data_IF_291376621241
#
_entry.id   IF_291376621241
#
_cell.length_a   1.000
_cell.length_b   1.000
_cell.length_c   1.000
_cell.angle_alpha   90.00
_cell.angle_beta   90.00
_cell.angle_gamma   90.00
#
_symmetry.space_group_name_H-M   'P 1'
#
loop_
_entity.id
_entity.type
_entity.pdbx_description
1 polymer ?
#
# COMPACT_ATOMS: atom_id res chain seq x y z
N UNK A 1 7.01 0.91 -20.74
CA UNK A 1 5.53 1.02 -19.94
C UNK A 1 5.17 2.57 -19.68
N UNK A 2 4.07 2.31 -20.23
CA UNK A 2 2.93 3.45 -19.98
C UNK A 2 2.09 3.50 -18.73
N UNK A 3 2.77 4.42 -18.07
CA UNK A 3 2.58 5.22 -16.88
C UNK A 3 0.77 5.76 -17.44
N UNK A 4 -0.27 6.06 -16.25
CA UNK A 4 -1.43 6.56 -15.82
C UNK A 4 -1.49 7.06 -14.88
N UNK A 5 -0.93 8.39 -14.96
CA UNK A 5 -1.61 9.17 -13.04
C UNK A 5 -2.97 10.04 -13.62
N UNK A 6 -4.04 10.18 -11.91
CA UNK A 6 -5.21 10.61 -11.98
C UNK A 6 -4.91 12.15 -11.29
N UNK A 7 -5.32 13.02 -12.22
CA UNK A 7 -5.46 14.41 -11.82
C UNK A 7 -6.41 14.45 -10.60
N UNK A 8 -6.52 14.98 -9.18
CA UNK A 8 -7.04 15.29 -8.17
C UNK A 8 -6.85 17.23 -8.18
N UNK A 9 -7.73 17.23 -7.65
CA UNK A 9 -7.37 19.35 -7.41
C UNK A 9 -6.22 19.66 -7.28
N UNK A 10 -5.49 19.09 -6.51
CA UNK A 10 -3.69 19.48 -5.77
C UNK A 10 -3.05 18.92 -7.34
N UNK A 11 -3.36 18.35 -7.61
CA UNK A 11 -2.52 17.41 -8.95
C UNK A 11 -1.22 18.45 -10.25
N UNK A 12 -2.03 19.61 -10.44
CA UNK A 12 -1.30 20.81 -11.24
C UNK A 12 0.15 21.18 -10.41
N UNK A 13 0.39 20.95 -8.94
CA UNK A 13 1.59 21.15 -8.88
C UNK A 13 2.64 19.72 -9.31
N UNK A 14 1.91 18.34 -8.84
CA UNK A 14 3.02 17.71 -9.08
C UNK A 14 3.19 17.28 -10.86
N UNK A 15 2.29 18.01 -11.51
CA UNK A 15 2.02 17.07 -12.90
C UNK A 15 3.59 18.56 -13.35
N UNK A 16 3.98 19.48 -12.78
CA UNK A 16 4.60 20.23 -13.64
C UNK A 16 6.44 19.59 -12.52
N UNK A 17 6.41 18.96 -11.70
CA UNK A 17 7.36 18.24 -11.29
C UNK A 17 7.61 17.15 -11.81
N UNK A 18 6.62 16.12 -13.27
CA UNK A 18 7.30 14.96 -13.52
C UNK A 18 7.84 15.43 -15.08
N UNK A 19 8.77 15.12 -15.38
CA UNK A 19 9.83 15.17 -16.62
C UNK A 19 8.81 14.76 -17.91
N UNK A 20 8.43 15.54 -19.01
CA UNK A 20 7.70 15.47 -19.96
C UNK A 20 8.05 14.73 -21.14
N UNK A 21 7.71 13.07 -20.16
CA UNK A 21 8.65 12.06 -20.84
C UNK A 21 6.83 12.01 -22.26
N UNK A 22 7.56 11.57 -23.57
CA UNK A 22 6.28 11.61 -24.78
C UNK A 22 5.57 10.71 -24.44
N UNK A 23 5.46 9.62 -23.76
CA UNK A 23 4.76 8.33 -23.15
C UNK A 23 3.81 8.86 -22.06
N UNK A 24 3.50 9.96 -21.26
CA UNK A 24 2.42 10.14 -20.44
C UNK A 24 1.23 10.39 -20.80
N UNK A 25 0.18 9.83 -20.10
CA UNK A 25 -0.77 10.21 -20.60
C UNK A 25 -1.79 10.81 -19.10
N UNK A 26 -2.32 11.80 -19.17
CA UNK A 26 -2.91 12.39 -17.70
C UNK A 26 -4.61 12.26 -18.29
N UNK A 27 -5.41 12.19 -17.41
CA UNK A 27 -7.10 11.81 -16.93
C UNK A 27 -7.51 12.30 -15.88
N UNK A 28 -8.37 13.06 -15.85
CA UNK A 28 -9.60 13.03 -14.97
C UNK A 28 -10.43 12.39 -14.74
N UNK A 29 -10.77 11.57 -16.02
CA UNK A 29 -11.83 10.30 -15.37
C UNK A 29 -12.21 10.26 -14.04
N UNK A 30 -13.03 9.51 -13.41
CA UNK A 30 -13.35 9.17 -12.13
C UNK A 30 -13.00 7.53 -12.26
N UNK A 31 -12.35 7.01 -11.65
CA UNK A 31 -12.17 5.76 -11.28
C UNK A 31 -13.97 5.05 -11.70
N UNK A 32 -13.88 3.44 -12.70
CA UNK A 32 -15.07 2.95 -12.83
C UNK A 32 -15.91 3.78 -13.88
N UNK A 33 -15.86 4.79 -13.95
CA UNK A 33 -16.76 5.17 -15.46
C UNK A 33 -16.08 4.32 -16.73
N UNK A 34 -17.36 4.60 -17.97
CA UNK A 34 -16.39 3.72 -18.59
C UNK A 34 -15.34 4.35 -19.55
N UNK A 35 -15.24 5.77 -19.75
CA UNK A 35 -14.50 6.74 -20.39
C UNK A 35 -13.14 6.46 -19.38
N UNK A 36 -12.94 6.13 -18.50
CA UNK A 36 -11.54 5.42 -17.82
C UNK A 36 -11.42 4.22 -18.03
N UNK A 37 -12.28 3.15 -17.72
CA UNK A 37 -11.81 1.31 -18.14
C UNK A 37 -11.76 1.33 -19.97
N UNK A 38 -12.51 1.79 -20.79
CA UNK A 38 -12.49 2.16 -21.95
C UNK A 38 -10.82 2.81 -22.38
N UNK A 39 -10.21 3.67 -21.79
CA UNK A 39 -9.18 4.80 -21.41
C UNK A 39 -7.93 3.54 -21.46
N UNK A 40 -7.86 2.93 -20.34
CA UNK A 40 -7.15 1.53 -19.85
C UNK A 40 -7.24 0.64 -20.95
N UNK A 41 -7.96 -0.22 -21.30
CA UNK A 41 -8.36 -0.88 -22.66
C UNK A 41 -7.44 -0.55 -23.70
N UNK A 42 -7.89 0.53 -24.02
CA UNK A 42 -6.83 1.57 -25.43
C UNK A 42 -5.83 1.39 -25.42
N UNK A 43 -5.07 1.50 -23.98
CA UNK A 43 -4.01 1.59 -23.56
C UNK A 43 -2.87 0.26 -23.72
N UNK A 44 -3.73 -0.65 -23.32
CA UNK A 44 -3.25 -1.89 -23.66
C UNK A 44 -2.07 -1.88 -22.19
N UNK A 45 -2.60 -2.18 -21.21
CA UNK A 45 -2.28 -1.60 -19.61
C UNK A 45 -1.32 -2.81 -19.72
N UNK A 46 0.04 -2.92 -19.11
CA UNK A 46 1.12 -3.98 -18.78
C UNK A 46 0.54 -4.47 -17.39
N UNK A 47 0.76 -3.29 -16.83
CA UNK A 47 1.12 -3.00 -14.85
C UNK A 47 0.28 -2.03 -14.52
N UNK A 48 -0.93 -2.36 -13.53
CA UNK A 48 -1.46 -0.71 -13.04
C UNK A 48 -0.46 -1.12 -11.64
N UNK A 49 0.11 0.01 -10.86
CA UNK A 49 0.47 0.95 -9.44
C UNK A 49 -0.73 1.74 -8.93
N UNK A 50 -0.78 0.93 -8.01
CA UNK A 50 -2.02 2.32 -6.80
C UNK A 50 -1.03 2.79 -5.83
N UNK A 51 -0.78 3.81 -6.41
CA UNK A 51 0.02 4.41 -4.93
C UNK A 51 -0.81 5.17 -3.86
N UNK A 52 -1.79 5.58 -4.09
CA UNK A 52 -2.70 6.34 -2.98
C UNK A 52 -4.02 5.69 -3.12
N UNK A 53 -4.39 4.66 -2.74
CA UNK A 53 -5.82 4.13 -2.87
C UNK A 53 -6.78 4.70 -3.35
N UNK A 54 -7.66 4.26 -4.06
CA UNK A 54 -9.23 5.62 -4.70
C UNK A 54 -9.69 5.50 -3.48
N UNK A 55 -9.28 5.41 -2.19
CA UNK A 55 -10.17 5.33 -0.90
C UNK A 55 -10.66 4.08 -0.26
N UNK A 56 -11.30 3.05 -1.52
CA UNK A 56 -11.25 1.81 -1.49
C UNK A 56 -11.01 1.02 -2.12
N UNK A 57 -11.15 -0.44 -2.14
CA UNK A 57 -10.79 -1.67 -2.23
C UNK A 57 -10.73 -1.43 -3.92
N UNK A 58 -9.71 -1.84 -4.71
CA UNK A 58 -9.54 -1.25 -6.43
C UNK A 58 -10.74 -3.03 -6.98
N UNK A 59 -11.63 -2.96 -7.51
CA UNK A 59 -12.52 -4.17 -7.83
C UNK A 59 -12.45 -4.29 -9.43
N UNK A 60 -13.26 -5.49 -9.97
CA UNK A 60 -13.32 -5.66 -11.18
C UNK A 60 -14.24 -4.28 -11.64
N UNK A 61 -14.04 -3.93 -12.90
CA UNK A 61 -13.16 -4.52 -13.92
C UNK A 61 -11.96 -3.88 -13.94
N UNK A 62 -11.70 -3.12 -13.48
CA UNK A 62 -10.31 -2.36 -13.09
C UNK A 62 -9.22 -3.28 -12.82
N UNK A 63 -9.08 -4.70 -12.08
CA UNK A 63 -8.40 -5.63 -11.72
C UNK A 63 -7.98 -6.13 -12.77
N UNK A 64 -8.74 -6.59 -13.41
CA UNK A 64 -8.56 -7.34 -14.75
C UNK A 64 -8.33 -6.66 -16.19
N UNK A 65 -7.63 -5.80 -16.15
CA UNK A 65 -7.10 -5.16 -17.67
C UNK A 65 -6.14 -4.93 -17.57
N UNK A 66 -5.37 -4.64 -16.65
CA UNK A 66 -3.82 -5.01 -16.73
C UNK A 66 -3.60 -6.22 -16.79
N UNK A 67 -2.38 -6.77 -17.56
CA UNK A 67 -1.91 -8.05 -18.40
C UNK A 67 -1.20 -8.46 -17.18
N UNK A 68 -0.75 -8.03 -16.50
CA UNK A 68 0.19 -8.42 -15.29
C UNK A 68 -0.68 -8.06 -14.04
N UNK A 69 -1.52 -7.63 -14.03
CA UNK A 69 -2.31 -7.11 -12.56
C UNK A 69 -1.71 -5.65 -11.82
N UNK A 70 -2.13 -5.38 -10.70
CA UNK A 70 -2.46 -4.50 -10.19
C UNK A 70 -1.31 -4.41 -8.74
N UNK A 71 -0.02 -3.84 -8.81
CA UNK A 71 0.17 -3.71 -7.79
C UNK A 71 0.09 -2.67 -6.70
N UNK A 72 0.26 -3.05 -5.66
CA UNK A 72 -0.35 -1.46 -4.38
C UNK A 72 0.91 -2.08 -3.14
N UNK A 73 0.93 -0.81 -2.18
CA UNK A 73 1.35 -1.16 -0.85
C UNK A 73 0.37 -1.39 -0.12
N UNK A 74 0.95 -2.30 0.94
CA UNK A 74 0.04 -2.53 2.17
C UNK A 74 0.96 -2.14 3.47
N UNK A 75 0.75 -0.98 4.41
CA UNK A 75 1.55 -1.34 5.54
C UNK A 75 0.63 -1.91 6.58
N UNK A 76 1.71 -3.23 6.76
CA UNK A 76 1.57 -4.56 7.16
C UNK A 76 2.05 -5.32 7.13
N UNK A 77 1.91 -6.54 7.64
CA UNK A 77 2.15 -8.28 7.39
C UNK A 77 0.66 -8.98 6.57
N UNK A 78 0.54 -9.06 5.73
CA UNK A 78 -0.54 -9.51 5.93
C UNK A 78 -0.95 -11.05 5.71
N UNK A 79 0.17 -11.40 6.45
CA UNK A 79 -0.39 -12.46 7.39
C UNK A 79 -0.58 -12.34 8.77
N UNK A 80 -0.57 -11.14 9.47
CA UNK A 80 -1.18 -10.80 10.44
C UNK A 80 -1.86 -9.59 10.37
N UNK A 81 -2.10 -8.17 10.32
CA UNK A 81 -2.30 -7.61 10.27
C UNK A 81 -2.89 -7.30 8.90
N UNK A 82 -3.99 -7.27 8.79
CA UNK A 82 -4.19 -6.65 7.98
C UNK A 82 -5.48 -5.69 7.56
N UNK A 83 -6.43 -5.06 6.73
CA UNK A 83 -7.12 -3.73 7.55
C UNK A 83 -6.34 -2.51 7.69
N UNK A 84 -7.07 -1.65 8.38
CA UNK A 84 -6.97 -0.26 8.84
C UNK A 84 -7.24 0.06 11.00
N UNK A 85 -6.46 0.68 10.73
CA UNK A 85 -5.23 1.77 10.82
C UNK A 85 -4.09 1.36 10.86
N UNK A 86 -2.76 1.12 9.85
CA UNK A 86 -1.74 0.96 9.52
C UNK A 86 -0.77 1.67 10.70
N UNK A 87 -0.01 0.69 11.42
CA UNK A 87 0.76 1.01 12.62
C UNK A 87 -0.11 0.81 14.16
N UNK A 88 -1.04 1.37 14.16
CA UNK A 88 -1.64 0.80 15.57
C UNK A 88 -2.44 -0.41 15.72
N UNK A 89 -2.12 -1.38 15.12
CA UNK A 89 -2.75 -2.50 15.81
C UNK A 89 -1.30 -3.23 16.27
N UNK A 90 -0.52 -2.82 15.46
CA UNK A 90 1.07 -3.45 15.67
C UNK A 90 1.77 -2.70 17.05
N UNK A 91 1.23 -1.34 16.95
CA UNK A 91 1.78 -0.44 18.23
C UNK A 91 0.68 -1.12 19.61
N UNK A 92 -0.13 -1.00 19.21
CA UNK A 92 -1.55 -1.74 20.03
C UNK A 92 -0.86 -3.48 20.89
N UNK A 93 -0.61 -3.86 20.16
CA UNK A 93 -0.03 -5.32 20.58
C UNK A 93 1.30 -5.49 20.81
N UNK A 94 1.96 -3.95 21.04
CA UNK A 94 3.52 -3.89 21.09
C UNK A 94 4.55 -5.01 20.66
N UNK A 95 4.07 -4.88 18.76
CA UNK A 95 4.83 -5.36 18.30
C UNK A 95 6.38 -4.73 18.00
N UNK A 96 7.46 -5.54 17.96
CA UNK A 96 8.40 -4.85 17.96
C UNK A 96 9.00 -4.86 16.34
N UNK A 97 8.27 -4.70 15.24
CA UNK A 97 8.35 -4.67 13.90
C UNK A 97 7.19 -4.63 13.24
N UNK A 98 7.03 -4.26 12.05
CA UNK A 98 5.89 -3.97 10.82
C UNK A 98 6.30 -4.35 9.72
N UNK A 99 5.80 -4.70 9.08
CA UNK A 99 5.71 -4.85 7.30
C UNK A 99 4.98 -3.82 6.47
N UNK A 100 6.02 -3.52 5.14
CA UNK A 100 5.78 -3.04 3.98
C UNK A 100 5.75 -3.94 3.02
N UNK A 101 4.67 -4.09 2.46
CA UNK A 101 4.30 -5.12 1.32
C UNK A 101 3.68 -4.53 0.17
N UNK A 102 4.51 -5.00 -0.49
CA UNK A 102 3.94 -4.88 -2.12
C UNK A 102 3.38 -6.04 -2.60
N UNK A 103 2.12 -5.43 -3.08
CA UNK A 103 1.74 -6.93 -3.24
C UNK A 103 0.75 -7.15 -4.96
N UNK A 104 0.37 -7.76 -5.65
CA UNK A 104 -0.26 -7.51 -6.59
C UNK A 104 -1.92 -8.29 -5.90
N UNK A 105 -2.86 -6.79 -6.69
CA UNK A 105 -3.87 -7.17 -5.71
C UNK A 105 -4.64 -8.36 -6.27
N UNK A 106 -5.97 -8.60 -5.47
CA UNK A 106 -6.64 -9.77 -5.46
C UNK A 106 -8.05 -8.73 -5.08
N UNK A 107 -9.25 -9.52 -5.58
CA UNK A 107 -10.39 -9.02 -5.42
C UNK A 107 -10.71 -9.39 -3.33
N UNK A 108 -10.18 -9.57 -2.90
CA UNK A 108 -10.03 -9.82 -1.18
C UNK A 108 -9.06 -8.85 -1.08
N UNK A 109 -10.16 -7.60 0.62
CA UNK A 109 -9.26 -7.04 0.82
C UNK A 109 -7.54 -7.56 1.34
N UNK A 110 -6.59 -6.91 1.76
CA UNK A 110 -5.31 -6.91 1.54
C UNK A 110 -4.85 -8.57 1.69
N UNK A 111 -5.61 -9.00 0.67
CA UNK A 111 -5.33 -10.48 0.17
C UNK A 111 -4.63 -10.87 -0.83
N UNK A 112 -4.01 -9.89 -1.68
CA UNK A 112 -3.05 -10.37 -2.56
C UNK A 112 -2.03 -11.34 -2.51
N UNK A 113 -0.96 -11.19 -3.68
CA UNK A 113 -0.17 -12.42 -3.41
C UNK A 113 1.54 -10.81 -3.66
N UNK A 114 1.73 -10.93 -2.27
CA UNK A 114 3.07 -10.26 -1.90
C UNK A 114 4.70 -10.55 -2.72
N UNK A 115 4.65 -9.66 -3.51
CA UNK A 115 5.99 -9.21 -4.37
C UNK A 115 7.22 -9.09 -3.34
N UNK A 116 6.99 -8.05 -2.71
CA UNK A 116 8.17 -7.50 -2.14
C UNK A 116 7.60 -7.17 -0.55
N UNK A 117 8.23 -8.14 0.54
CA UNK A 117 7.97 -7.57 1.72
C UNK A 117 9.36 -7.59 1.92
N UNK A 118 8.83 -5.40 2.78
CA UNK A 118 10.06 -5.12 3.49
C UNK A 118 9.75 -4.78 5.26
N UNK A 119 10.63 -5.30 5.98
CA UNK A 119 10.29 -5.22 7.67
C UNK A 119 11.19 -4.18 8.24
N UNK A 120 10.35 -3.04 9.48
CA UNK A 120 10.95 -2.29 9.46
C UNK A 120 10.97 -1.94 11.03
N UNK A 121 11.93 -1.58 12.24
CA UNK A 121 11.93 -1.75 13.46
C UNK A 121 10.72 -0.67 14.31
N UNK A 122 10.24 -0.93 15.17
CA UNK A 122 9.23 -0.25 16.04
C UNK A 122 9.78 0.12 17.60
N UNK A 123 10.89 1.68 17.28
CA UNK A 123 11.33 1.83 18.98
C UNK A 123 10.44 2.02 19.58
N UNK A 124 10.84 2.20 21.27
CA UNK A 124 9.94 2.24 22.22
C UNK A 124 9.26 4.02 21.66
N UNK A 125 10.31 4.50 21.61
CA UNK A 125 9.12 5.82 21.67
C UNK A 125 8.74 5.76 20.26
N UNK A 126 8.74 5.24 19.15
CA UNK A 126 7.63 5.69 18.01
C UNK A 126 6.24 5.89 18.64
N UNK A 127 5.42 6.24 17.93
CA UNK A 127 3.96 6.44 17.88
C UNK A 127 3.25 6.00 16.28
N UNK A 128 2.02 6.54 16.15
CA UNK A 128 1.42 6.47 14.40
C UNK A 128 2.63 7.67 13.87
N UNK A 129 2.55 8.61 14.05
CA UNK A 129 3.10 9.44 13.36
C UNK A 129 4.88 9.40 12.73
N UNK A 130 5.35 9.07 14.00
CA UNK A 130 6.67 8.67 13.46
C UNK A 130 6.78 7.37 12.51
N UNK A 131 5.90 6.09 13.02
CA UNK A 131 5.64 5.02 11.96
C UNK A 131 5.29 5.96 11.11
N UNK A 132 4.70 6.08 10.61
CA UNK A 132 4.08 7.07 9.37
C UNK A 132 5.17 7.37 8.35
N UNK A 133 5.96 8.04 9.21
CA UNK A 133 7.14 8.62 8.34
C UNK A 133 7.93 7.60 8.08
N UNK A 134 8.30 6.43 8.87
CA UNK A 134 9.16 5.41 8.69
C UNK A 134 8.67 4.70 7.52
N UNK A 135 7.61 4.46 7.29
CA UNK A 135 6.57 3.69 6.71
C UNK A 135 6.76 3.93 5.07
N UNK A 136 6.56 5.44 4.68
CA UNK A 136 7.00 6.40 4.01
C UNK A 136 8.11 6.42 3.21
N UNK A 137 9.52 6.36 4.29
CA UNK A 137 10.61 5.98 4.13
C UNK A 137 11.59 5.09 3.56
N UNK A 138 10.87 4.08 4.18
CA UNK A 138 11.04 2.76 3.77
C UNK A 138 10.46 2.37 2.52
N UNK A 139 9.10 2.67 2.51
CA UNK A 139 8.78 2.13 1.17
C UNK A 139 9.69 2.51 -0.72
N UNK A 140 10.22 3.63 -0.27
CA UNK A 140 11.37 4.21 -1.55
C UNK A 140 11.73 2.49 -2.00
N UNK A 141 11.92 2.61 -3.39
CA UNK A 141 12.63 1.59 -4.46
C UNK A 141 11.66 0.00 -4.39
N UNK A 142 10.89 -0.15 -3.66
CA UNK A 142 10.00 -1.43 -3.35
C UNK A 142 9.21 -1.67 -4.49
N UNK A 143 8.42 -0.46 -5.10
CA UNK A 143 8.04 -0.91 -6.63
C UNK A 143 8.68 -0.93 -7.40
N UNK A 144 9.86 -0.30 -8.01
CA UNK A 144 10.89 -0.39 -8.92
C UNK A 144 11.34 -1.96 -8.95
N UNK A 145 11.39 -2.69 -7.38
CA UNK A 145 12.12 -3.81 -6.65
C UNK A 145 10.92 -4.74 -7.14
N UNK A 146 9.38 -4.53 -7.24
CA UNK A 146 8.32 -5.58 -7.25
C UNK A 146 8.70 -5.97 -8.79
N UNK A 147 8.74 -4.86 -9.52
CA UNK A 147 9.02 -4.84 -11.19
C UNK A 147 9.53 -5.67 -11.99
N UNK A 148 10.89 -5.26 -10.56
CA UNK A 148 11.73 -6.23 -11.58
C UNK A 148 11.89 -7.64 -11.42
N UNK A 149 11.40 -8.38 -10.03
CA UNK A 149 11.13 -9.59 -9.37
C UNK A 149 9.89 -9.95 -11.02
N UNK A 150 8.62 -9.31 -10.89
CA UNK A 150 7.58 -9.65 -12.05
C UNK A 150 8.04 -10.27 -13.17
N UNK A 151 8.78 -9.26 -13.62
CA UNK A 151 9.83 -9.35 -15.03
C UNK A 151 10.90 -10.02 -15.20
N UNK A 152 11.47 -10.49 -14.18
CA UNK A 152 12.47 -11.71 -13.85
C UNK A 152 11.39 -13.11 -13.63
N UNK A 153 10.84 -13.25 -13.80
CA UNK A 153 9.55 -14.64 -13.27
C UNK A 153 10.15 -15.15 -11.94
N UNK A 154 10.25 -14.83 -10.96
CA UNK A 154 10.83 -15.33 -9.68
C UNK A 154 9.79 -15.93 -9.17
N UNK A 155 9.99 -17.05 -8.69
CA UNK A 155 8.92 -17.85 -7.84
C UNK A 155 8.63 -17.06 -7.01
N UNK A 156 7.33 -16.54 -6.99
CA UNK A 156 6.49 -16.10 -6.25
C UNK A 156 5.40 -16.94 -5.21
N UNK A 157 5.72 -17.08 -4.26
CA UNK A 157 5.25 -18.11 -3.16
C UNK A 157 3.57 -17.15 -2.70
N UNK A 158 2.58 -17.54 -3.39
CA UNK A 158 1.20 -17.57 -2.35
C UNK A 158 1.01 -17.79 -1.13
N UNK A 159 0.74 -16.99 0.25
CA UNK A 159 0.83 -16.29 1.25
C UNK A 159 -0.48 -17.51 1.58
N UNK A 160 0.35 -18.59 2.59
CA UNK A 160 -0.49 -19.94 3.09
C UNK A 160 -1.75 -19.95 4.02
N UNK A 161 -1.30 -18.64 4.67
CA UNK A 161 -2.31 -17.94 5.58
C UNK A 161 -2.35 -16.91 6.08
N UNK A 162 -3.68 -16.11 5.52
CA UNK A 162 -3.79 -15.00 5.85
C UNK A 162 -4.14 -14.07 7.19
N UNK A 163 -3.51 -12.90 7.70
CA UNK A 163 -3.93 -12.75 9.09
C UNK A 163 -5.23 -12.31 9.47
N UNK A 164 -5.82 -11.51 10.30
CA UNK A 164 -7.04 -10.99 10.92
C UNK A 164 -7.27 -9.73 10.23
N UNK A 165 -8.58 -9.84 9.73
CA UNK A 165 -8.76 -8.34 9.26
C UNK A 165 -8.90 -7.36 10.25
N UNK A 166 -8.46 -5.90 10.58
CA UNK A 166 -8.75 -5.06 11.86
C UNK A 166 -9.43 -4.07 10.84
N UNK A 167 -10.29 -3.38 11.67
CA UNK A 167 -10.47 -2.18 11.08
C UNK A 167 -10.33 -1.12 12.27
N UNK A 168 -11.43 0.05 12.05
CA UNK A 168 -11.15 1.36 13.11
C UNK A 168 -11.36 0.75 14.60
N UNK A 169 -10.41 1.42 15.32
CA UNK A 169 -10.20 0.88 16.58
C UNK A 169 -11.52 2.00 17.05
N UNK A 170 -12.23 0.96 18.30
CA UNK A 170 -13.87 1.61 19.44
C UNK A 170 -12.52 2.33 20.43
N UNK A 171 -13.62 3.18 21.05
CA UNK A 171 -12.90 4.24 22.16
C UNK A 171 -11.92 3.42 23.09
N UNK A 172 -12.81 1.88 24.18
CA UNK A 172 -11.64 1.11 24.19
C UNK A 172 -10.45 0.44 23.76
N UNK A 173 -10.42 0.22 22.75
CA UNK A 173 -9.29 0.23 22.21
C UNK A 173 -8.17 1.34 22.15
N UNK A 174 -8.83 2.31 21.94
CA UNK A 174 -8.01 3.53 21.82
C UNK A 174 -7.55 4.31 23.23
N UNK A 175 -8.07 3.61 24.28
CA UNK A 175 -7.52 4.16 25.62
C UNK A 175 -6.51 2.95 26.14
N UNK A 176 -6.92 1.52 25.27
CA UNK A 176 -5.60 0.75 25.80
C UNK A 176 -4.58 1.12 25.01
N UNK A 177 -4.47 2.01 23.64
CA UNK A 177 -3.31 2.10 22.65
C UNK A 177 -3.02 2.98 23.66
N UNK A 178 -3.49 4.11 24.16
CA UNK A 178 -2.81 5.46 24.73
C UNK A 178 -2.03 4.90 26.01
N UNK A 179 -2.31 4.00 26.60
CA UNK A 179 -1.36 3.51 27.90
C UNK A 179 -0.62 2.34 27.34
N UNK A 180 -0.92 1.92 26.31
CA UNK A 180 0.54 0.88 25.91
C UNK A 180 1.33 2.13 25.30
N UNK A 181 1.28 2.92 24.62
CA UNK A 181 2.71 3.94 23.88
C UNK A 181 3.24 4.58 25.24
N UNK A 182 2.23 5.40 26.78
CA UNK A 182 2.77 5.89 27.25
C UNK A 182 3.63 4.44 28.14
N UNK A 183 3.09 3.51 28.05
CA UNK A 183 4.17 1.72 29.05
C UNK A 183 5.78 2.03 27.84
N UNK A 184 5.75 1.99 26.84
CA UNK A 184 6.73 2.09 26.35
C UNK A 184 7.63 3.25 25.68
N UNK A 185 7.16 4.02 26.28
CA UNK A 185 8.02 5.11 26.74
C UNK A 185 8.92 5.35 28.34
N UNK A 186 8.23 4.71 28.92
CA UNK A 186 8.69 4.41 30.75
C UNK A 186 10.00 3.41 30.47
N UNK A 187 9.37 2.03 29.92
CA UNK A 187 10.06 1.11 29.97
C UNK A 187 11.29 1.08 28.72
N UNK A 188 11.99 2.24 28.32
CA UNK A 188 12.86 2.48 27.21
C UNK A 188 13.95 1.70 28.00
N UNK A 189 14.88 0.76 27.13
CA UNK A 189 15.97 -0.06 27.97
C UNK A 189 17.04 1.43 27.22
N UNK A 190 18.05 1.41 28.48
CA UNK A 190 19.11 2.37 28.13
C UNK A 190 20.13 2.19 27.00
#
# INVERSE_FOLDING_TARGET
IKSLFFKNENSHKLINLIPKHKNLVFTSHKPYSNKFTDLMKSKNIDLLINISGFGRMIKKPILDIPKYGTLSFHHGDITKYRGQPSGFWELYNNEKSMSITVQLLSVKLDAGIPIVVKKIFIAPNDNLQSLKIKLIEASFGLIPKAIQRLSENDQIEEVKQLGKIYTIPNLRQWVIFVITIFIRKLFKPN
#
